data_IF_253394029405
#
_entry.id   IF_253394029405
#
_cell.length_a   1.000
_cell.length_b   1.000
_cell.length_c   1.000
_cell.angle_alpha   90.00
_cell.angle_beta   90.00
_cell.angle_gamma   90.00
#
_symmetry.space_group_name_H-M   'P 1'
#
loop_
_entity.id
_entity.type
_entity.pdbx_description
1 polymer ?
#
# COMPACT_ATOMS: atom_id res chain seq x y z
N UNK A 1 52.76 -40.41 -21.80
CA UNK A 1 52.15 -40.19 -20.58
C UNK A 1 50.90 -40.42 -20.76
N UNK A 2 49.84 -41.15 -19.82
CA UNK A 2 48.65 -41.13 -19.63
C UNK A 2 47.94 -41.66 -18.28
N UNK A 3 47.85 -40.77 -17.34
CA UNK A 3 47.01 -40.45 -15.70
C UNK A 3 45.72 -39.60 -15.51
N UNK A 4 45.27 -40.23 -14.74
CA UNK A 4 44.12 -39.16 -14.57
C UNK A 4 42.33 -39.65 -15.16
N UNK A 5 41.74 -39.72 -14.28
CA UNK A 5 40.81 -39.78 -13.19
C UNK A 5 39.72 -39.98 -13.06
N UNK A 6 39.00 -40.50 -11.84
CA UNK A 6 37.73 -40.94 -11.78
C UNK A 6 37.26 -39.77 -11.31
N UNK A 7 35.61 -39.67 -11.51
CA UNK A 7 34.29 -39.08 -10.61
C UNK A 7 33.37 -40.25 -10.60
N UNK A 8 32.64 -40.96 -10.22
CA UNK A 8 31.76 -41.67 -9.90
C UNK A 8 30.03 -40.84 -9.71
N UNK A 9 29.05 -41.16 -9.89
CA UNK A 9 27.83 -40.57 -9.57
C UNK A 9 27.34 -42.06 -8.64
N UNK A 10 26.68 -40.92 -7.55
CA UNK A 10 26.06 -41.41 -6.52
C UNK A 10 24.57 -41.23 -6.98
N UNK A 11 23.64 -42.25 -7.26
CA UNK A 11 21.74 -41.99 -6.46
C UNK A 11 21.82 -43.42 -5.67
N UNK A 12 21.39 -42.82 -4.61
CA UNK A 12 20.88 -43.63 -3.37
C UNK A 12 19.45 -43.98 -3.61
N UNK A 13 18.73 -44.86 -4.02
CA UNK A 13 17.88 -45.43 -3.85
C UNK A 13 17.94 -46.55 -2.92
N UNK A 14 17.36 -46.87 -1.61
CA UNK A 14 17.65 -47.82 -0.72
C UNK A 14 15.75 -48.14 -1.23
N UNK A 15 15.07 -49.42 -2.08
CA UNK A 15 15.19 -50.62 -1.09
C UNK A 15 14.53 -50.44 0.32
N UNK A 16 13.45 -51.11 0.52
CA UNK A 16 12.95 -52.49 0.83
C UNK A 16 11.63 -52.64 0.82
N UNK A 17 11.29 -53.35 0.46
CA UNK A 17 10.39 -55.09 0.62
C UNK A 17 9.29 -55.32 1.78
N UNK A 18 8.64 -56.12 1.48
CA UNK A 18 7.80 -56.74 2.48
C UNK A 18 6.30 -56.45 2.29
N UNK A 19 5.23 -57.54 2.47
CA UNK A 19 5.05 -59.04 1.91
C UNK A 19 3.69 -59.45 1.81
N UNK A 20 3.15 -60.04 1.22
CA UNK A 20 1.80 -60.97 1.20
C UNK A 20 0.61 -60.96 1.92
N UNK A 21 -0.19 -60.93 -0.05
CA UNK A 21 -1.44 -61.82 -0.36
C UNK A 21 -3.02 -61.71 1.12
N UNK A 22 -4.15 -62.53 0.19
CA UNK A 22 -5.33 -61.48 0.42
C UNK A 22 -6.44 -62.17 1.03
N UNK A 23 -7.46 -61.18 0.93
CA UNK A 23 -9.01 -62.14 1.39
C UNK A 23 -10.14 -61.07 2.16
N UNK A 24 -11.13 -60.31 1.00
CA UNK A 24 -12.37 -60.22 1.59
C UNK A 24 -12.71 -59.82 2.66
N UNK A 25 -13.33 -59.09 3.26
CA UNK A 25 -14.49 -58.92 3.97
C UNK A 25 -15.30 -57.55 3.77
N UNK A 26 -16.35 -56.92 3.63
CA UNK A 26 -17.30 -56.27 3.77
C UNK A 26 -17.33 -54.89 4.40
N UNK A 27 -17.81 -53.74 3.77
CA UNK A 27 -17.90 -52.48 4.38
C UNK A 27 -18.30 -51.48 3.90
N UNK A 28 -19.73 -51.46 3.38
CA UNK A 28 -20.61 -50.61 2.85
C UNK A 28 -19.92 -49.12 3.08
N UNK A 29 -19.67 -48.92 2.52
CA UNK A 29 -19.67 -46.85 2.47
C UNK A 29 -20.85 -46.70 0.90
N UNK A 30 -21.89 -46.82 1.61
CA UNK A 30 -23.23 -45.98 0.50
C UNK A 30 -22.48 -44.61 0.35
N UNK A 31 -22.74 -44.29 -1.04
CA UNK A 31 -22.61 -43.04 -1.19
C UNK A 31 -23.50 -41.99 -1.45
N UNK A 32 -24.02 -41.14 -0.50
CA UNK A 32 -25.60 -40.91 -0.45
C UNK A 32 -26.34 -39.99 -1.66
N UNK A 33 -25.48 -40.28 -2.58
CA UNK A 33 -26.31 -38.60 -3.87
C UNK A 33 -25.79 -39.71 -5.47
N UNK A 34 -26.04 -40.93 -5.31
CA UNK A 34 -25.99 -41.74 -6.49
C UNK A 34 -27.53 -41.57 -6.84
N UNK A 35 -27.85 -41.11 -7.90
CA UNK A 35 -29.47 -41.60 -8.20
C UNK A 35 -29.28 -42.66 -9.47
N UNK A 36 -30.08 -43.56 -9.39
CA UNK A 36 -30.26 -44.72 -10.43
C UNK A 36 -30.63 -44.54 -11.77
N UNK A 37 -29.88 -45.22 -12.56
CA UNK A 37 -29.80 -44.97 -13.80
C UNK A 37 -31.52 -45.27 -14.76
N UNK A 38 -31.93 -44.50 -15.53
CA UNK A 38 -32.40 -44.87 -16.71
C UNK A 38 -31.89 -44.69 -17.82
N UNK A 39 -31.26 -44.92 -18.93
CA UNK A 39 -31.61 -45.28 -20.01
C UNK A 39 -30.19 -46.16 -20.96
N UNK A 40 -30.23 -47.04 -20.92
CA UNK A 40 -29.34 -47.86 -21.84
C UNK A 40 -30.33 -47.68 -23.30
N UNK A 41 -29.88 -47.08 -24.50
CA UNK A 41 -29.79 -47.96 -25.65
C UNK A 41 -29.41 -47.15 -27.03
N UNK A 42 -28.75 -47.84 -27.86
CA UNK A 42 -28.63 -47.91 -29.32
C UNK A 42 -28.60 -46.39 -30.07
N UNK A 43 -27.09 -46.33 -30.62
CA UNK A 43 -26.87 -45.67 -31.58
C UNK A 43 -27.70 -45.63 -32.48
N UNK A 44 -27.51 -44.36 -33.31
CA UNK A 44 -28.00 -44.06 -34.73
C UNK A 44 -27.67 -43.10 -35.20
N UNK A 45 -26.48 -43.26 -36.09
CA UNK A 45 -26.36 -41.91 -37.19
C UNK A 45 -27.48 -40.72 -37.81
N UNK A 46 -27.19 -39.61 -37.49
CA UNK A 46 -28.81 -39.16 -37.73
C UNK A 46 -28.11 -37.54 -38.36
N UNK A 47 -28.18 -37.12 -39.44
CA UNK A 47 -27.17 -35.77 -40.07
C UNK A 47 -29.19 -34.89 -40.20
N UNK A 48 -28.86 -34.08 -39.83
CA UNK A 48 -29.54 -32.67 -39.82
C UNK A 48 -30.96 -31.45 -39.59
N UNK A 49 -30.91 -31.17 -39.30
CA UNK A 49 -31.60 -29.48 -39.07
C UNK A 49 -32.75 -29.36 -38.53
N UNK A 50 -33.15 -28.70 -37.54
CA UNK A 50 -33.82 -27.49 -37.65
C UNK A 50 -33.28 -26.65 -36.61
N UNK A 51 -33.43 -25.27 -36.75
CA UNK A 51 -34.31 -24.10 -36.82
C UNK A 51 -35.11 -23.99 -35.18
N UNK A 52 -35.09 -23.45 -34.48
CA UNK A 52 -35.98 -23.01 -33.35
C UNK A 52 -35.54 -22.73 -31.84
N UNK A 53 -35.05 -21.40 -31.48
CA UNK A 53 -35.28 -20.11 -31.60
C UNK A 53 -34.83 -19.31 -30.15
N UNK A 54 -34.31 -18.05 -31.11
CA UNK A 54 -33.84 -17.04 -29.89
C UNK A 54 -35.23 -16.68 -29.15
N UNK A 55 -34.78 -17.37 -27.78
CA UNK A 55 -35.83 -17.84 -26.50
C UNK A 55 -34.91 -16.30 -26.12
N UNK A 56 -35.76 -14.90 -26.90
CA UNK A 56 -35.62 -13.40 -25.70
C UNK A 56 -36.99 -13.96 -24.85
N UNK A 57 -35.76 -14.09 -23.29
CA UNK A 57 -36.61 -14.39 -22.43
C UNK A 57 -36.26 -13.41 -20.85
N UNK A 58 -36.88 -12.52 -20.73
CA UNK A 58 -36.38 -12.19 -19.29
C UNK A 58 -36.07 -10.32 -19.24
N UNK A 59 -36.17 -9.69 -20.47
CA UNK A 59 -35.96 -8.66 -20.18
C UNK A 59 -37.02 -7.99 -18.74
N UNK A 60 -36.31 -7.98 -17.74
CA UNK A 60 -37.20 -7.60 -16.27
C UNK A 60 -36.60 -7.50 -15.18
N UNK A 61 -35.22 -7.83 -15.00
CA UNK A 61 -34.38 -7.52 -13.61
C UNK A 61 -33.41 -7.19 -13.89
N UNK A 62 -32.84 -6.59 -15.19
CA UNK A 62 -31.47 -5.79 -15.46
C UNK A 62 -31.70 -4.37 -15.68
N UNK A 63 -32.59 -4.03 -15.57
CA UNK A 63 -32.82 -2.50 -15.38
C UNK A 63 -32.96 -2.15 -14.24
N UNK A 64 -33.68 -2.81 -12.66
CA UNK A 64 -32.68 -2.42 -11.84
C UNK A 64 -31.49 -2.81 -11.05
N UNK A 65 -31.06 -3.61 -12.08
CA UNK A 65 -28.93 -2.70 -11.74
C UNK A 65 -28.61 -1.69 -12.54
N UNK A 66 -29.48 -1.30 -13.16
CA UNK A 66 -28.85 -0.31 -14.16
C UNK A 66 -29.63 1.50 -13.07
N UNK A 67 -30.68 1.11 -12.12
CA UNK A 67 -31.17 1.90 -11.57
C UNK A 67 -30.47 1.90 -10.07
N UNK A 68 -30.02 0.94 -9.71
CA UNK A 68 -29.21 0.47 -8.33
C UNK A 68 -27.89 1.50 -9.15
N UNK A 69 -27.21 1.16 -10.48
CA UNK A 69 -26.27 1.85 -10.19
C UNK A 69 -26.60 3.42 -10.50
N UNK A 70 -27.58 3.89 -10.96
CA UNK A 70 -27.61 4.99 -11.06
C UNK A 70 -27.65 5.75 -9.72
N UNK A 71 -28.17 5.11 -9.08
CA UNK A 71 -28.17 5.56 -7.55
C UNK A 71 -27.34 5.60 -6.65
N UNK A 72 -26.54 4.22 -7.58
CA UNK A 72 -24.92 4.54 -6.65
C UNK A 72 -24.02 5.36 -7.19
N UNK A 73 -24.46 6.01 -8.28
CA UNK A 73 -23.72 7.10 -9.19
C UNK A 73 -23.96 8.60 -8.54
N UNK A 74 -25.19 8.28 -8.81
CA UNK A 74 -25.79 9.62 -7.75
C UNK A 74 -25.22 10.11 -6.81
N UNK A 75 -25.35 8.65 -5.64
CA UNK A 75 -24.33 8.68 -4.19
C UNK A 75 -23.08 9.22 -4.39
N UNK A 76 -22.26 8.48 -5.22
CA UNK A 76 -20.83 8.77 -5.45
C UNK A 76 -20.65 10.50 -6.08
N UNK A 77 -21.65 10.71 -6.94
CA UNK A 77 -21.54 12.01 -7.08
C UNK A 77 -21.96 13.41 -6.16
N UNK A 78 -23.07 13.16 -5.42
CA UNK A 78 -22.95 13.58 -4.23
C UNK A 78 -21.89 13.93 -3.40
N UNK A 79 -21.32 12.86 -2.47
CA UNK A 79 -20.08 12.37 -1.93
C UNK A 79 -18.84 13.41 -2.54
N UNK A 80 -18.54 12.84 -3.86
CA UNK A 80 -17.84 13.95 -4.11
C UNK A 80 -18.67 15.52 -4.29
N UNK A 81 -19.09 15.83 -4.67
CA UNK A 81 -19.91 16.99 -4.71
C UNK A 81 -20.09 18.10 -3.47
N UNK A 82 -20.32 17.13 -2.21
CA UNK A 82 -20.57 17.58 -0.67
C UNK A 82 -19.13 17.62 -0.39
N UNK A 83 -18.37 16.20 -0.27
CA UNK A 83 -17.40 16.20 0.63
C UNK A 83 -16.05 17.08 -0.37
N UNK A 84 -16.08 17.61 -1.77
CA UNK A 84 -15.40 18.75 -2.12
C UNK A 84 -15.19 20.42 -1.47
N UNK A 85 -16.14 19.99 -0.55
CA UNK A 85 -16.62 21.41 -0.24
C UNK A 85 -15.92 22.32 1.48
N UNK A 86 -15.40 21.04 1.57
CA UNK A 86 -14.59 21.57 3.10
C UNK A 86 -12.75 21.40 2.92
N UNK A 87 -12.42 20.76 1.83
CA UNK A 87 -10.60 20.71 1.77
C UNK A 87 -10.44 21.55 1.14
N UNK A 88 -11.45 21.98 -0.60
CA UNK A 88 -10.78 22.76 -1.90
C UNK A 88 -10.45 23.87 -1.68
N UNK A 89 -11.59 24.65 -0.67
CA UNK A 89 -11.55 26.12 -0.57
C UNK A 89 -9.79 26.99 -0.38
N UNK A 90 -9.16 26.22 0.01
CA UNK A 90 -7.48 26.08 0.15
C UNK A 90 -6.85 25.72 -0.65
N UNK A 91 -6.69 24.82 -1.62
CA UNK A 91 -5.98 24.55 -2.63
C UNK A 91 -5.87 24.72 -4.01
N UNK A 92 -7.23 25.35 -4.40
CA UNK A 92 -7.53 25.52 -5.90
C UNK A 92 -7.30 27.20 -6.16
N UNK A 93 -6.85 28.17 -4.92
CA UNK A 93 -6.20 29.44 -5.94
C UNK A 93 -4.90 29.65 -6.63
N UNK A 94 -4.16 28.54 -6.35
CA UNK A 94 -2.94 28.39 -7.32
C UNK A 94 -2.89 27.16 -7.22
N UNK A 95 -2.78 27.08 -9.03
CA UNK A 95 -1.61 26.18 -10.15
C UNK A 95 -2.48 25.11 -9.97
N UNK A 96 -2.88 24.84 -11.10
CA UNK A 96 -3.95 23.78 -12.33
C UNK A 96 -2.19 22.16 -12.56
N UNK A 97 -2.72 21.30 -12.35
CA UNK A 97 -2.51 20.30 -13.31
C UNK A 97 -0.92 20.33 -13.86
N UNK A 98 -0.08 19.22 -13.00
CA UNK A 98 0.65 18.45 -14.27
C UNK A 98 1.46 17.88 -12.76
N UNK A 99 1.69 15.99 -13.54
CA UNK A 99 2.30 15.38 -12.37
C UNK A 99 3.45 15.25 -13.83
N UNK A 100 4.33 16.24 -13.64
CA UNK A 100 5.68 16.43 -14.12
C UNK A 100 6.91 15.94 -13.07
N UNK A 101 7.43 15.51 -13.53
CA UNK A 101 9.10 15.00 -13.20
C UNK A 101 9.90 16.29 -13.27
N UNK A 102 9.91 17.46 -12.07
CA UNK A 102 10.41 18.97 -11.91
C UNK A 102 11.78 18.57 -12.05
N UNK A 103 12.72 18.62 -12.79
CA UNK A 103 14.15 18.83 -12.94
C UNK A 103 14.14 20.29 -12.61
N UNK A 104 14.69 20.81 -11.35
CA UNK A 104 14.72 21.83 -10.28
C UNK A 104 15.46 23.39 -11.70
N UNK A 105 14.79 24.17 -12.17
CA UNK A 105 15.06 25.32 -12.98
C UNK A 105 16.13 25.77 -12.17
N UNK A 106 17.06 26.56 -12.89
CA UNK A 106 18.27 27.37 -12.43
C UNK A 106 17.77 28.78 -12.36
N UNK A 107 17.02 28.50 -10.93
CA UNK A 107 17.04 29.67 -10.26
C UNK A 107 16.29 29.52 -8.77
N UNK A 108 17.74 29.92 -7.58
CA UNK A 108 18.07 29.65 -6.32
C UNK A 108 16.43 29.85 -5.71
N UNK A 109 15.76 29.38 -5.78
CA UNK A 109 14.29 29.19 -4.83
C UNK A 109 14.48 28.14 -4.07
N UNK A 110 14.29 28.54 -2.61
CA UNK A 110 14.03 26.90 -1.82
C UNK A 110 12.58 26.42 -2.47
N UNK A 111 13.21 24.64 -2.30
CA UNK A 111 12.19 23.62 -2.77
C UNK A 111 11.03 23.43 -1.64
N UNK A 112 10.50 24.68 -1.89
CA UNK A 112 9.42 24.38 -0.19
C UNK A 112 8.09 23.31 -0.96
N UNK A 113 8.08 22.68 -1.66
CA UNK A 113 6.92 21.06 -1.93
C UNK A 113 7.52 19.97 -1.55
N UNK A 114 8.97 19.80 -1.69
CA UNK A 114 10.37 18.68 -1.71
C UNK A 114 9.99 18.94 -0.24
N UNK A 115 10.76 20.21 0.59
CA UNK A 115 10.44 20.44 1.97
C UNK A 115 9.67 20.19 3.14
N UNK A 116 8.12 20.47 2.46
CA UNK A 116 7.09 20.12 2.94
C UNK A 116 6.83 18.49 3.00
N UNK A 117 7.01 17.91 1.82
CA UNK A 117 6.78 16.35 2.12
C UNK A 117 7.96 15.64 2.62
N UNK A 118 9.04 16.28 2.86
CA UNK A 118 10.16 15.63 3.50
C UNK A 118 9.38 16.07 4.93
N UNK A 119 9.54 17.37 5.27
CA UNK A 119 9.44 17.56 6.80
C UNK A 119 8.19 16.48 7.43
N UNK A 120 7.02 16.06 6.46
CA UNK A 120 5.51 15.32 6.67
C UNK A 120 6.30 14.21 7.12
N UNK A 121 7.10 13.43 6.13
CA UNK A 121 7.92 12.17 6.67
C UNK A 121 8.60 12.01 7.92
N UNK A 122 9.64 12.86 7.84
CA UNK A 122 10.39 13.31 9.19
C UNK A 122 9.26 12.89 10.47
N UNK A 123 8.39 13.97 10.22
CA UNK A 123 7.15 14.42 11.72
C UNK A 123 6.40 13.10 11.61
N UNK A 124 6.05 11.89 10.94
CA UNK A 124 5.41 10.68 11.36
C UNK A 124 6.74 9.88 11.87
N UNK A 125 7.70 10.07 11.39
CA UNK A 125 9.27 9.01 12.08
C UNK A 125 9.18 10.06 13.75
N UNK A 126 9.45 11.02 13.48
CA UNK A 126 9.67 11.55 15.29
C UNK A 126 8.49 11.50 15.83
N UNK A 127 7.60 11.43 15.55
CA UNK A 127 5.81 11.68 16.37
C UNK A 127 5.79 10.56 16.83
N UNK A 128 5.97 9.10 15.75
CA UNK A 128 5.59 8.17 16.19
C UNK A 128 6.85 6.87 16.54
N UNK A 129 7.25 7.51 18.25
CA UNK A 129 7.82 6.54 19.14
C UNK A 129 6.95 5.66 19.72
N UNK A 130 7.88 4.49 20.09
CA UNK A 130 7.67 3.38 21.45
C UNK A 130 9.10 2.86 21.97
N UNK A 131 8.88 2.94 23.49
CA UNK A 131 10.02 2.66 24.36
C UNK A 131 10.53 1.45 22.92
N UNK A 132 9.65 0.30 22.83
CA UNK A 132 9.95 -1.13 22.72
C UNK A 132 10.40 -1.43 21.14
N UNK A 133 10.50 -0.38 20.34
CA UNK A 133 11.03 -0.01 19.05
C UNK A 133 11.72 0.93 18.74
N UNK A 134 12.43 1.32 19.77
CA UNK A 134 13.79 2.49 19.59
C UNK A 134 14.02 2.70 18.71
N UNK A 135 15.04 1.44 18.92
CA UNK A 135 16.49 1.00 17.88
C UNK A 135 15.96 1.21 16.13
N UNK A 136 14.83 0.55 15.69
CA UNK A 136 14.09 0.92 14.66
C UNK A 136 13.63 2.06 14.26
N UNK A 137 12.62 2.61 15.16
CA UNK A 137 12.51 4.43 14.81
C UNK A 137 13.89 4.64 14.74
N UNK A 138 15.00 5.06 15.25
CA UNK A 138 16.49 5.69 15.48
C UNK A 138 17.26 5.00 13.76
N UNK A 139 17.02 4.35 13.40
CA UNK A 139 17.39 3.97 12.07
C UNK A 139 16.60 4.31 10.76
N UNK A 140 15.37 4.81 11.02
CA UNK A 140 14.98 5.57 10.11
C UNK A 140 15.10 7.16 10.58
N UNK A 141 15.16 7.54 11.74
CA UNK A 141 15.71 8.77 11.60
C UNK A 141 16.90 9.43 11.04
N UNK A 142 17.49 8.34 11.09
CA UNK A 142 19.50 9.12 10.72
C UNK A 142 19.35 8.87 9.06
N UNK A 143 18.12 8.93 8.19
CA UNK A 143 18.16 9.31 6.98
C UNK A 143 17.50 10.30 6.70
N UNK A 144 17.11 11.05 7.77
CA UNK A 144 16.78 12.57 8.00
C UNK A 144 17.52 13.50 8.34
N UNK A 145 18.59 13.24 8.92
CA UNK A 145 19.44 13.93 10.13
C UNK A 145 20.81 14.17 9.33
N UNK A 146 21.62 15.04 9.43
CA UNK A 146 23.04 15.17 9.34
C UNK A 146 23.91 13.99 10.60
N UNK A 147 25.05 13.55 10.02
CA UNK A 147 25.63 11.96 10.37
C UNK A 147 26.25 12.24 11.74
N UNK A 148 26.07 13.41 12.21
CA UNK A 148 26.58 13.60 13.38
C UNK A 148 25.52 14.12 14.66
N UNK A 149 24.27 14.24 14.02
CA UNK A 149 23.13 14.36 14.96
C UNK A 149 23.09 12.94 15.99
N UNK A 150 22.11 13.77 17.18
CA UNK A 150 22.18 12.77 17.87
C UNK A 150 20.73 11.99 17.38
N UNK A 151 20.66 10.74 17.42
CA UNK A 151 20.35 9.76 16.92
C UNK A 151 18.79 9.64 17.26
N UNK A 152 18.41 9.75 18.83
CA UNK A 152 17.13 9.80 18.98
C UNK A 152 16.51 11.18 18.92
N UNK A 153 17.18 12.15 18.38
CA UNK A 153 16.89 13.59 18.16
C UNK A 153 15.91 14.31 19.19
N UNK A 154 16.06 13.83 20.47
CA UNK A 154 16.21 15.01 22.11
C UNK A 154 14.82 13.81 22.38
N UNK A 155 14.33 12.66 21.77
CA UNK A 155 13.40 11.64 22.85
C UNK A 155 14.83 10.96 23.44
N UNK A 156 14.09 10.75 24.92
CA UNK A 156 14.55 9.87 25.80
C UNK A 156 14.54 8.51 25.91
N UNK A 157 13.84 8.10 24.98
CA UNK A 157 13.34 6.72 24.70
C UNK A 157 12.97 6.12 25.46
N UNK A 158 11.68 6.74 26.27
CA UNK A 158 10.49 6.25 27.62
C UNK A 158 9.11 7.02 26.60
N UNK A 159 8.22 6.13 26.81
CA UNK A 159 7.03 5.80 26.61
C UNK A 159 6.86 6.12 25.03
N UNK A 160 5.65 6.13 24.90
CA UNK A 160 4.98 6.37 23.43
C UNK A 160 3.86 7.25 22.95
N UNK A 161 3.93 7.45 21.45
CA UNK A 161 3.00 8.46 21.18
C UNK A 161 2.88 7.93 19.87
N UNK A 162 1.77 8.28 18.98
CA UNK A 162 1.29 7.71 17.65
C UNK A 162 0.58 8.65 17.37
N UNK A 163 0.68 9.21 15.97
CA UNK A 163 -0.28 10.08 15.14
C UNK A 163 -1.42 9.72 14.17
N UNK A 164 -2.33 10.47 14.32
CA UNK A 164 -3.32 9.35 13.48
C UNK A 164 -3.27 10.24 11.92
N UNK A 165 -2.51 11.64 12.10
CA UNK A 165 -2.70 11.64 10.66
C UNK A 165 -1.45 12.88 11.05
N UNK A 166 -1.01 13.63 10.09
CA UNK A 166 0.37 14.67 9.59
C UNK A 166 -0.14 15.51 8.63
N UNK A 167 0.18 16.80 8.83
CA UNK A 167 -0.63 17.46 7.55
C UNK A 167 0.74 18.71 7.53
N UNK A 168 1.23 19.25 6.23
CA UNK A 168 1.92 20.78 6.07
C UNK A 168 0.85 21.54 6.42
N UNK A 169 0.87 22.31 7.39
CA UNK A 169 0.22 23.83 7.14
C UNK A 169 1.02 24.62 7.06
N UNK A 170 2.12 25.27 6.55
CA UNK A 170 3.24 25.88 5.89
C UNK A 170 4.45 25.78 5.54
N UNK A 171 5.17 25.90 4.78
CA UNK A 171 6.27 26.30 4.85
C UNK A 171 7.10 28.03 4.49
N UNK A 172 7.79 28.18 5.63
CA UNK A 172 8.58 29.41 5.90
C UNK A 172 9.89 29.78 5.36
N UNK A 173 10.04 30.09 3.88
CA UNK A 173 11.48 29.69 3.25
C UNK A 173 12.42 31.08 3.73
N UNK A 174 13.32 30.93 4.55
CA UNK A 174 14.22 31.76 5.37
C UNK A 174 15.03 32.56 3.99
N UNK A 175 15.49 31.26 3.24
CA UNK A 175 16.73 31.75 2.07
C UNK A 175 16.56 30.62 0.80
N UNK A 176 17.60 30.56 0.22
CA UNK A 176 17.33 29.61 -0.87
C UNK A 176 18.08 28.13 -0.09
N UNK A 177 18.18 28.30 0.67
CA UNK A 177 18.78 26.68 1.24
C UNK A 177 18.11 26.30 2.60
N UNK A 178 17.29 27.77 3.66
CA UNK A 178 16.82 27.61 4.61
C UNK A 178 15.21 27.34 4.68
N UNK A 179 14.80 26.63 5.15
CA UNK A 179 13.10 27.12 5.35
C UNK A 179 13.04 26.54 6.95
N UNK A 180 11.61 26.90 7.46
CA UNK A 180 10.80 26.36 8.47
C UNK A 180 9.78 25.85 8.15
N UNK A 181 9.41 24.46 8.08
CA UNK A 181 8.06 23.66 7.91
C UNK A 181 7.34 23.51 9.37
N UNK A 182 5.73 24.09 9.04
CA UNK A 182 5.18 24.31 10.19
C UNK A 182 4.69 22.55 9.54
N UNK A 183 4.08 21.68 10.67
CA UNK A 183 3.30 20.45 10.61
C UNK A 183 2.94 20.54 11.62
N UNK A 184 1.37 19.85 11.21
CA UNK A 184 0.34 20.00 12.00
C UNK A 184 0.20 18.42 12.13
N UNK A 185 0.11 17.68 13.61
CA UNK A 185 0.12 16.30 13.72
C UNK A 185 -1.16 16.46 14.74
N UNK A 186 -2.06 14.92 14.58
CA UNK A 186 -2.98 14.85 15.34
C UNK A 186 -2.64 13.55 16.18
N UNK A 187 -2.83 13.03 17.44
CA UNK A 187 -3.27 11.98 18.53
C UNK A 187 -4.09 11.70 19.40
N UNK A 188 -4.90 11.14 19.17
CA UNK A 188 -6.41 10.61 19.48
C UNK A 188 -6.95 12.35 19.46
N UNK A 189 -7.51 13.31 20.50
CA UNK A 189 -8.00 14.24 20.54
C UNK A 189 -7.14 15.48 20.85
N UNK A 190 -5.84 15.09 20.51
CA UNK A 190 -4.76 16.61 20.68
C UNK A 190 -3.89 16.96 19.21
N UNK A 191 -4.05 17.93 19.45
CA UNK A 191 -3.39 19.01 17.92
C UNK A 191 -1.97 19.12 18.10
N UNK A 192 -1.13 18.90 17.55
CA UNK A 192 0.18 18.86 17.71
C UNK A 192 0.37 20.16 16.53
N UNK A 193 1.60 21.51 17.09
CA UNK A 193 1.76 22.02 15.76
C UNK A 193 3.30 21.78 16.23
N UNK A 194 4.41 21.35 14.73
CA UNK A 194 5.83 21.34 14.99
C UNK A 194 6.63 22.25 13.98
N UNK A 195 7.51 23.06 14.44
CA UNK A 195 8.77 23.78 13.24
C UNK A 195 9.30 22.75 13.34
N UNK A 196 9.69 22.44 11.74
CA UNK A 196 10.47 21.63 11.55
C UNK A 196 11.36 22.33 10.87
N UNK A 197 13.01 22.18 11.01
CA UNK A 197 14.02 23.13 10.16
C UNK A 197 14.20 22.49 8.89
N UNK A 198 14.89 22.78 7.64
CA UNK A 198 14.78 21.75 6.88
C UNK A 198 15.95 22.92 6.11
N UNK A 199 17.12 21.88 5.51
CA UNK A 199 18.00 22.43 5.17
C UNK A 199 18.45 22.05 3.33
N UNK A 200 18.13 22.81 2.27
CA UNK A 200 18.44 22.14 1.23
C UNK A 200 19.80 22.66 0.64
N UNK A 201 20.95 21.31 0.35
CA UNK A 201 21.78 22.03 -0.60
C UNK A 201 21.62 21.97 -1.88
N UNK A 202 22.72 22.69 -2.58
CA UNK A 202 22.97 23.07 -4.09
C UNK A 202 22.57 21.81 -4.97
N UNK A 203 22.50 20.71 -4.32
CA UNK A 203 22.25 19.46 -5.66
C UNK A 203 21.27 18.80 -5.35
N UNK A 204 20.07 19.70 -4.28
CA UNK A 204 18.67 19.16 -4.55
C UNK A 204 18.42 18.15 -2.72
N UNK A 205 19.42 17.88 -2.15
CA UNK A 205 19.36 16.99 -1.02
C UNK A 205 19.04 17.89 0.59
N UNK A 206 18.10 16.92 1.02
CA UNK A 206 17.36 17.83 2.05
C UNK A 206 17.90 16.86 3.07
N UNK A 207 18.08 18.28 4.23
CA UNK A 207 18.20 17.99 5.87
C UNK A 207 17.28 18.07 6.55
N UNK A 208 17.32 17.48 8.10
CA UNK A 208 16.74 18.15 9.03
C UNK A 208 17.87 19.31 10.12
N UNK A 209 17.77 20.39 9.69
CA UNK A 209 19.06 21.58 10.31
C UNK A 209 18.93 21.45 11.62
N UNK A 210 18.08 21.41 12.38
CA UNK A 210 17.86 21.51 14.34
C UNK A 210 17.14 21.25 14.44
N UNK A 211 16.63 20.84 16.07
CA UNK A 211 15.50 20.54 16.82
C UNK A 211 14.43 20.74 16.56
N UNK A 212 13.21 20.22 15.80
CA UNK A 212 11.64 20.46 16.01
C UNK A 212 11.60 20.77 16.88
N UNK A 213 10.44 22.44 16.90
CA UNK A 213 10.50 22.85 18.14
C UNK A 213 8.26 22.46 18.41
N UNK A 214 7.90 22.03 19.30
CA UNK A 214 6.27 22.37 19.92
C UNK A 214 5.97 23.50 19.94
N UNK A 215 5.30 23.93 19.00
CA UNK A 215 4.56 25.16 18.41
C UNK A 215 3.07 25.14 19.77
N UNK A 216 2.78 26.28 20.63
CA UNK A 216 1.36 26.30 21.15
C UNK A 216 0.44 26.03 19.60
#
# INVERSE_FOLDING_TARGET
>A
MARRSAVGRGRDTAVVEETAVPGRALGTSADPWETPDLDRRRGRSGKRRTRAGGRWGGSGGRWWVWVGRAILWALILVILVNGIRAPFERFTADDGTSSSEAKPGKSAQFPSSAAGAFALQFANVYLNYDQKNAPAREAQLRTFLPDNADPQFGWNSVGQLQVQSVQVAGVDARDASNATVTVLARSQDKWYRLAVPVYADKAGALVISARPALLP
#
